data_IF_826376405044
#
_entry.id   IF_826376405044
#
_cell.length_a   1.000
_cell.length_b   1.000
_cell.length_c   1.000
_cell.angle_alpha   90.00
_cell.angle_beta   90.00
_cell.angle_gamma   90.00
#
_symmetry.space_group_name_H-M   'P 1'
#
loop_
_entity.id
_entity.type
_entity.pdbx_description
1 polymer ?
#
# COMPACT_ATOMS: atom_id res chain seq x y z
N UNK A 1 0.75 -9.57 23.46
CA UNK A 1 0.54 -9.94 22.19
C UNK A 1 -0.79 -9.05 21.92
N UNK A 2 -1.27 -7.95 21.13
CA UNK A 2 -2.67 -7.23 20.97
C UNK A 2 -3.65 -8.62 21.44
N UNK A 3 -5.21 -8.01 21.99
CA UNK A 3 -6.47 -9.07 22.09
C UNK A 3 -6.81 -9.03 20.73
N UNK A 4 -6.43 -8.47 19.78
CA UNK A 4 -7.06 -8.92 17.97
C UNK A 4 -5.61 -9.83 17.38
N UNK A 5 -4.24 -10.70 18.46
CA UNK A 5 -3.37 -11.02 17.35
C UNK A 5 -4.04 -12.61 17.14
N UNK A 6 -5.15 -13.04 17.27
CA UNK A 6 -5.68 -14.24 16.83
C UNK A 6 -6.72 -14.49 15.81
N UNK A 7 -6.74 -13.07 15.69
CA UNK A 7 -7.71 -12.43 14.36
C UNK A 7 -6.45 -12.18 12.91
N UNK A 8 -5.81 -11.08 13.74
CA UNK A 8 -4.72 -11.07 12.69
C UNK A 8 -3.96 -12.27 11.95
N UNK A 9 -3.43 -13.13 13.20
CA UNK A 9 -2.60 -14.34 12.35
C UNK A 9 -3.36 -15.09 11.38
N UNK A 10 -4.69 -14.63 11.26
CA UNK A 10 -5.17 -15.80 10.28
C UNK A 10 -5.20 -14.74 8.77
N UNK A 11 -4.83 -13.30 8.65
CA UNK A 11 -4.54 -12.53 7.62
C UNK A 11 -3.54 -11.81 7.37
N UNK A 12 -2.92 -11.88 8.46
CA UNK A 12 -1.33 -11.01 8.26
C UNK A 12 0.00 -11.99 8.46
N UNK A 13 0.56 -11.19 7.55
CA UNK A 13 2.01 -12.24 7.51
C UNK A 13 3.08 -11.34 8.76
N UNK A 14 3.42 -11.98 9.56
CA UNK A 14 4.95 -11.51 10.45
C UNK A 14 5.89 -11.15 9.38
N UNK A 15 7.25 -10.26 10.86
CA UNK A 15 8.32 -9.95 9.84
C UNK A 15 8.96 -10.95 10.08
N UNK A 16 9.19 -12.13 10.23
CA UNK A 16 9.53 -13.07 9.90
C UNK A 16 9.48 -14.16 9.50
N UNK A 17 8.21 -14.11 9.08
CA UNK A 17 7.64 -14.99 8.25
C UNK A 17 7.75 -14.93 6.74
N UNK A 18 7.32 -13.42 6.79
CA UNK A 18 8.04 -12.11 5.18
C UNK A 18 9.23 -12.65 4.98
N UNK A 19 10.46 -12.41 5.97
CA UNK A 19 11.61 -12.56 5.20
C UNK A 19 12.16 -14.63 5.36
N UNK A 20 11.09 -15.05 5.61
CA UNK A 20 11.62 -16.35 5.69
C UNK A 20 10.59 -16.76 4.12
N UNK A 21 9.57 -16.26 3.79
CA UNK A 21 9.16 -16.25 2.65
C UNK A 21 9.98 -15.84 1.17
N UNK A 22 10.53 -14.71 1.52
CA UNK A 22 11.59 -13.97 0.66
C UNK A 22 12.73 -15.05 0.13
N UNK A 23 13.66 -15.48 1.24
CA UNK A 23 14.80 -16.38 1.37
C UNK A 23 14.13 -17.17 0.82
N UNK A 24 12.73 -18.05 1.06
CA UNK A 24 12.59 -20.09 0.12
C UNK A 24 12.45 -19.02 -1.32
N UNK A 25 11.93 -17.95 -1.46
CA UNK A 25 11.42 -17.91 -2.85
C UNK A 25 12.82 -17.63 -3.70
N UNK A 26 13.98 -16.67 -2.88
CA UNK A 26 15.47 -16.29 -3.41
C UNK A 26 15.57 -18.07 -3.59
N UNK A 27 15.89 -18.85 -2.56
CA UNK A 27 16.31 -20.15 -2.62
C UNK A 27 15.93 -21.00 -3.79
N UNK A 28 14.62 -21.05 -4.14
CA UNK A 28 14.07 -21.60 -5.30
C UNK A 28 14.11 -20.99 -6.82
N UNK A 29 15.18 -19.73 -6.77
CA UNK A 29 15.09 -18.77 -8.28
C UNK A 29 14.33 -18.25 -8.42
N UNK A 30 12.91 -17.43 -7.80
CA UNK A 30 12.27 -16.68 -8.05
C UNK A 30 12.86 -15.16 -8.21
N UNK A 31 12.69 -14.00 -8.59
CA UNK A 31 13.14 -12.94 -9.38
C UNK A 31 11.83 -12.42 -9.21
N UNK A 32 11.92 -10.95 -8.95
CA UNK A 32 10.83 -9.71 -8.33
C UNK A 32 11.18 -9.72 -9.94
N UNK A 33 9.85 -9.16 -10.78
CA UNK A 33 9.72 -8.48 -11.73
C UNK A 33 8.72 -7.63 -11.53
N UNK A 34 8.39 -6.03 -12.82
CA UNK A 34 7.34 -5.56 -12.75
C UNK A 34 6.21 -6.30 -13.32
N UNK A 35 5.00 -5.83 -13.03
CA UNK A 35 3.74 -6.01 -13.58
C UNK A 35 3.69 -5.55 -14.93
N UNK A 36 4.47 -4.48 -15.25
CA UNK A 36 4.45 -4.07 -16.47
C UNK A 36 5.20 -4.38 -17.55
N UNK A 37 5.87 -5.54 -17.07
CA UNK A 37 6.85 -6.49 -18.42
C UNK A 37 5.96 -7.94 -18.88
N UNK A 38 4.77 -8.10 -18.39
CA UNK A 38 3.99 -8.88 -18.36
C UNK A 38 2.73 -8.73 -19.74
N UNK A 39 2.99 -7.36 -19.48
CA UNK A 39 1.55 -6.94 -20.81
C UNK A 39 1.63 -5.63 -20.91
N UNK A 40 1.51 -5.37 -21.91
CA UNK A 40 1.27 -3.77 -22.20
C UNK A 40 0.25 -3.43 -23.48
N UNK A 41 -0.10 -2.09 -23.01
CA UNK A 41 -1.13 -1.72 -24.48
C UNK A 41 -0.41 -1.50 -26.00
N UNK A 42 -1.54 -2.01 -26.82
CA UNK A 42 -1.31 -1.97 -27.91
C UNK A 42 -2.30 -1.23 -28.72
N UNK A 43 -2.05 -0.09 -29.56
CA UNK A 43 -3.26 0.30 -30.83
C UNK A 43 -3.02 -0.68 -31.62
N UNK A 44 -4.31 -1.09 -32.28
CA UNK A 44 -4.16 -2.43 -33.35
C UNK A 44 -4.79 -1.61 -34.50
N UNK A 45 -4.14 -1.99 -35.84
CA UNK A 45 -4.40 -1.70 -37.10
C UNK A 45 -5.88 -1.01 -37.05
N UNK A 46 -6.84 -1.19 -36.73
CA UNK A 46 -8.45 -0.62 -36.44
C UNK A 46 -8.38 0.14 -36.01
N UNK A 47 -7.81 1.08 -34.92
CA UNK A 47 -7.28 2.03 -34.38
C UNK A 47 -7.99 1.40 -32.32
N UNK A 48 -8.36 0.15 -32.50
CA UNK A 48 -9.04 -0.13 -30.93
C UNK A 48 -7.14 -0.32 -30.25
N UNK A 49 -6.95 -0.21 -28.37
CA UNK A 49 -6.29 -0.69 -28.01
C UNK A 49 -6.53 -1.66 -27.33
N UNK A 50 -5.61 -2.65 -27.16
CA UNK A 50 -5.72 -4.46 -26.58
C UNK A 50 -4.47 -4.23 -25.77
N UNK A 51 -4.95 -4.89 -24.43
CA UNK A 51 -3.99 -5.21 -23.71
C UNK A 51 -3.06 -6.35 -24.21
N UNK A 52 -1.52 -6.70 -24.71
CA UNK A 52 -1.00 -7.48 -25.30
C UNK A 52 -0.01 -8.24 -24.52
N UNK A 53 -0.27 -9.34 -24.27
CA UNK A 53 1.05 -10.38 -23.60
C UNK A 53 2.80 -10.26 -23.75
N UNK A 54 3.38 -9.65 -23.04
CA UNK A 54 5.05 -9.59 -23.45
C UNK A 54 5.66 -11.01 -22.98
N UNK A 55 6.38 -11.82 -23.67
CA UNK A 55 7.61 -12.53 -23.20
C UNK A 55 8.61 -11.87 -21.87
N UNK A 56 8.40 -12.50 -21.39
CA UNK A 56 9.55 -12.12 -20.26
C UNK A 56 10.77 -13.39 -20.58
N UNK A 57 12.24 -12.52 -20.77
CA UNK A 57 13.16 -13.09 -20.72
C UNK A 57 13.83 -13.44 -19.37
N UNK A 58 14.31 -14.46 -19.00
CA UNK A 58 14.69 -14.58 -18.05
C UNK A 58 16.24 -14.72 -17.64
N UNK A 59 16.95 -15.02 -16.50
CA UNK A 59 18.55 -15.83 -16.70
C UNK A 59 17.89 -17.83 -16.53
N UNK A 60 18.48 -18.36 -17.12
CA UNK A 60 18.32 -19.69 -17.31
C UNK A 60 18.16 -20.33 -15.80
N UNK A 61 17.16 -20.72 -15.67
CA UNK A 61 16.60 -21.02 -14.18
C UNK A 61 15.68 -19.95 -12.83
N UNK A 62 15.83 -19.09 -13.61
CA UNK A 62 15.22 -17.83 -12.56
C UNK A 62 13.54 -18.13 -13.11
N UNK A 63 13.22 -17.84 -12.27
CA UNK A 63 11.38 -17.86 -12.00
C UNK A 63 10.66 -16.86 -11.93
N UNK A 64 9.73 -15.58 -12.47
CA UNK A 64 9.23 -14.64 -12.62
C UNK A 64 8.26 -14.52 -11.33
N UNK A 65 8.42 -13.65 -10.50
CA UNK A 65 6.79 -13.51 -9.29
C UNK A 65 6.65 -11.85 -9.37
N UNK A 66 5.55 -11.47 -8.93
CA UNK A 66 4.69 -9.95 -8.44
C UNK A 66 4.66 -9.43 -7.64
N UNK A 67 5.20 -8.84 -6.91
CA UNK A 67 4.74 -8.96 -5.17
C UNK A 67 3.93 -7.69 -4.94
N UNK A 68 2.67 -7.40 -4.49
CA UNK A 68 1.56 -6.48 -4.14
C UNK A 68 1.60 -5.74 -3.33
N UNK A 69 1.20 -5.44 -2.50
CA UNK A 69 0.97 -5.18 -0.62
C UNK A 69 -0.39 -3.80 -0.51
N UNK A 70 -1.30 -4.64 -0.61
CA UNK A 70 -2.86 -4.12 -0.10
C UNK A 70 -2.91 -2.97 1.55
N UNK A 71 -4.04 -1.98 1.28
CA UNK A 71 -4.13 -1.43 2.31
C UNK A 71 -2.85 -0.37 3.03
N UNK A 72 -2.26 -0.09 2.20
CA UNK A 72 -0.99 0.80 2.52
C UNK A 72 -1.65 2.03 2.74
N UNK A 73 -2.54 2.28 3.62
CA UNK A 73 -2.80 3.22 4.48
C UNK A 73 -2.53 3.33 6.23
N UNK A 74 -1.90 2.17 6.35
CA UNK A 74 -1.69 2.31 8.23
C UNK A 74 -3.03 2.84 9.07
N UNK A 75 -4.18 1.78 9.05
CA UNK A 75 -5.58 2.30 9.15
C UNK A 75 -5.67 3.12 10.88
N UNK A 76 -5.92 4.31 11.08
CA UNK A 76 -5.71 4.80 12.61
C UNK A 76 -6.32 3.54 13.76
N UNK A 77 -7.15 2.57 13.52
CA UNK A 77 -7.58 2.24 14.83
C UNK A 77 -6.44 1.02 14.80
N UNK A 78 -5.60 0.50 13.99
CA UNK A 78 -4.48 -0.38 14.51
C UNK A 78 -3.16 0.14 14.68
N UNK A 79 -3.00 1.46 15.26
CA UNK A 79 -2.22 1.87 16.12
C UNK A 79 -1.57 1.33 17.62
N UNK A 80 -0.89 1.04 17.65
CA UNK A 80 -0.72 0.12 19.21
C UNK A 80 -1.00 -0.96 18.57
N UNK A 81 -1.27 -1.48 18.22
CA UNK A 81 -1.88 -3.15 18.26
C UNK A 81 -0.23 -4.04 17.40
N UNK A 82 0.05 -3.61 17.42
CA UNK A 82 1.76 -4.35 16.74
C UNK A 82 2.30 -4.04 15.30
N UNK A 83 1.45 -3.22 14.67
CA UNK A 83 1.50 -2.70 13.19
C UNK A 83 2.92 -1.38 13.26
N UNK A 84 2.96 -1.18 12.04
CA UNK A 84 3.88 0.33 12.25
C UNK A 84 2.51 1.39 11.99
N UNK A 85 3.21 2.76 12.15
CA UNK A 85 2.40 3.41 12.54
C UNK A 85 2.74 4.32 10.64
N UNK A 86 3.01 4.16 10.08
CA UNK A 86 3.26 4.83 8.77
C UNK A 86 4.64 4.36 8.33
N UNK A 87 4.81 4.96 6.54
CA UNK A 87 6.04 5.09 6.20
C UNK A 87 6.33 6.89 6.14
N UNK A 88 7.52 6.70 6.61
CA UNK A 88 8.76 8.10 6.71
C UNK A 88 9.25 8.02 6.15
N UNK A 89 10.52 9.28 5.69
CA UNK A 89 11.55 9.66 5.52
C UNK A 89 12.52 10.09 6.94
N UNK A 90 13.63 9.26 6.93
CA UNK A 90 14.42 9.44 8.05
C UNK A 90 15.29 10.20 7.57
N UNK A 91 16.41 11.08 8.58
CA UNK A 91 17.43 12.23 8.40
C UNK A 91 17.77 12.14 7.27
N UNK A 92 18.22 11.09 6.73
CA UNK A 92 19.35 11.29 5.18
C UNK A 92 18.08 10.84 4.43
N UNK A 93 16.62 10.64 4.28
CA UNK A 93 15.86 10.91 3.07
C UNK A 93 15.56 9.37 3.02
N UNK A 94 16.24 8.00 3.49
CA UNK A 94 15.86 6.94 3.35
C UNK A 94 14.01 6.45 3.67
N UNK A 95 13.33 5.71 2.58
CA UNK A 95 11.85 5.27 3.59
C UNK A 95 12.28 4.34 4.45
N UNK A 96 11.64 4.51 5.98
CA UNK A 96 11.38 3.81 7.21
C UNK A 96 10.02 3.65 7.19
N UNK A 97 10.14 2.62 7.97
CA UNK A 97 9.05 2.78 9.03
C UNK A 97 9.02 3.61 10.59
N UNK A 98 7.65 4.44 11.38
CA UNK A 98 7.74 4.48 12.47
C UNK A 98 6.73 3.23 12.96
N UNK A 99 6.78 2.99 14.43
CA UNK A 99 6.70 2.14 14.79
C UNK A 99 6.45 2.67 16.67
N UNK A 100 5.26 2.69 17.19
CA UNK A 100 4.94 2.91 18.35
C UNK A 100 5.00 1.92 19.43
N UNK A 101 6.06 1.92 20.17
CA UNK A 101 6.81 0.66 20.97
C UNK A 101 5.06 1.01 21.97
N UNK A 102 5.25 -0.62 23.21
CA UNK A 102 4.30 -0.57 23.97
C UNK A 102 4.13 0.34 25.24
N UNK A 103 5.51 0.98 25.57
CA UNK A 103 5.66 2.06 26.71
C UNK A 103 5.26 3.43 25.94
N UNK A 104 4.94 3.72 24.47
CA UNK A 104 4.57 4.84 24.08
C UNK A 104 6.06 5.49 23.10
N UNK A 105 7.15 5.02 23.30
CA UNK A 105 8.39 5.49 22.83
C UNK A 105 7.91 5.26 21.02
N UNK A 106 8.43 5.95 20.45
CA UNK A 106 8.31 5.54 18.92
C UNK A 106 9.93 5.11 18.26
N UNK A 107 9.96 4.46 18.02
CA UNK A 107 10.81 3.83 17.10
C UNK A 107 10.62 3.28 15.58
N UNK A 108 12.05 3.74 14.72
CA UNK A 108 12.41 3.79 12.97
C UNK A 108 13.08 2.93 12.90
N UNK A 109 12.23 1.90 11.46
CA UNK A 109 13.29 0.96 10.91
C UNK A 109 12.27 0.67 9.83
N UNK A 110 12.44 -1.05 9.67
CA UNK A 110 12.02 -2.17 9.02
C UNK A 110 11.29 -2.78 9.34
N UNK A 111 9.44 -2.46 9.34
CA UNK A 111 8.61 -2.75 9.91
C UNK A 111 7.73 -3.46 9.13
N UNK A 112 7.75 -3.00 7.89
CA UNK A 112 6.33 -3.64 6.87
C UNK A 112 7.50 -4.23 5.41
N UNK A 113 6.37 -4.84 4.82
CA UNK A 113 6.56 -5.51 3.17
C UNK A 113 7.84 -4.59 2.45
N UNK A 114 7.43 -3.34 2.51
CA UNK A 114 8.43 -2.43 1.67
C UNK A 114 9.82 -1.97 2.16
N UNK A 115 9.91 -1.80 4.05
CA UNK A 115 11.56 -1.51 3.82
C UNK A 115 12.45 -2.92 4.03
N UNK A 116 11.46 -4.34 4.82
CA UNK A 116 11.81 -5.22 5.11
C UNK A 116 12.36 -6.31 3.25
N UNK A 117 11.59 -5.94 2.21
CA UNK A 117 12.34 -5.85 1.03
C UNK A 117 13.27 -4.89 0.66
N UNK A 118 13.04 -3.97 0.49
CA UNK A 118 14.60 -2.91 0.29
C UNK A 118 15.76 -3.49 1.16
N UNK A 119 15.92 -3.63 2.65
CA UNK A 119 16.97 -4.79 3.17
C UNK A 119 17.42 -6.00 2.69
N UNK A 120 16.29 -6.76 2.09
CA UNK A 120 16.48 -7.78 1.27
C UNK A 120 17.22 -7.49 -0.04
N UNK A 121 16.72 -6.81 -0.99
CA UNK A 121 17.27 -6.49 -2.05
C UNK A 121 18.72 -5.90 -2.00
N UNK A 122 18.93 -5.30 -1.31
CA UNK A 122 20.22 -4.55 -0.54
C UNK A 122 21.26 -5.76 -0.74
N UNK A 123 20.77 -7.42 0.02
CA UNK A 123 21.77 -8.10 0.46
C UNK A 123 21.92 -9.24 -1.00
N UNK A 124 20.90 -9.11 -1.28
CA UNK A 124 20.35 -10.06 -2.60
C UNK A 124 19.96 -9.28 -3.87
N UNK A 125 21.26 -8.41 -4.73
CA UNK A 125 20.36 -7.74 -5.41
C UNK A 125 20.05 -8.27 -6.81
N UNK A 126 20.34 -9.60 -6.83
CA UNK A 126 19.91 -10.31 -8.28
C UNK A 126 18.67 -10.63 -8.12
N UNK A 127 18.15 -10.63 -6.73
CA UNK A 127 16.33 -10.92 -6.38
C UNK A 127 15.74 -9.84 -7.05
N UNK A 128 15.89 -8.49 -7.49
CA UNK A 128 15.06 -7.39 -8.19
C UNK A 128 16.01 -7.91 -9.56
N UNK A 129 15.20 -8.32 -10.48
CA UNK A 129 15.02 -8.11 -12.11
C UNK A 129 15.06 -6.90 -12.69
N UNK A 130 16.59 -6.23 -12.96
CA UNK A 130 16.37 -4.93 -13.40
C UNK A 130 15.99 -4.01 -12.91
N UNK A 131 15.91 -3.76 -11.55
CA UNK A 131 15.86 -2.64 -10.66
C UNK A 131 14.10 -3.01 -10.29
N UNK A 132 13.33 -4.26 -10.81
CA UNK A 132 11.98 -4.30 -10.07
C UNK A 132 11.81 -3.92 -9.24
N UNK A 133 10.68 -3.76 -8.54
CA UNK A 133 10.05 -3.52 -7.10
C UNK A 133 8.50 -4.19 -6.57
N UNK A 134 8.08 -3.88 -5.54
CA UNK A 134 6.50 -3.91 -5.52
C UNK A 134 5.69 -2.96 -5.61
N UNK A 135 4.86 -3.53 -5.75
CA UNK A 135 2.87 -2.67 -5.90
C UNK A 135 2.96 -2.39 -4.58
N UNK A 136 2.67 -0.84 -4.20
CA UNK A 136 1.54 -0.56 -3.25
C UNK A 136 0.57 -0.40 -3.60
N UNK A 137 -1.12 -0.73 -3.14
CA UNK A 137 -1.67 -0.39 -3.05
C UNK A 137 -2.78 0.17 -2.35
N UNK A 138 -3.15 1.37 -2.16
CA UNK A 138 -3.81 2.19 -1.43
C UNK A 138 -5.58 2.22 -1.41
N UNK A 139 -5.51 1.94 0.31
CA UNK A 139 -6.90 2.42 0.22
C UNK A 139 -6.72 4.40 0.98
N UNK A 140 -8.18 4.54 0.25
CA UNK A 140 -7.87 5.85 0.55
C UNK A 140 -8.67 6.93 1.91
N UNK A 141 -9.78 5.90 2.60
CA UNK A 141 -10.48 6.67 3.25
C UNK A 141 -10.00 7.35 4.39
N UNK A 142 -9.27 6.46 4.58
CA UNK A 142 -8.23 7.02 6.42
C UNK A 142 -6.92 7.82 5.96
N UNK A 143 -7.10 7.98 4.92
CA UNK A 143 -5.61 8.82 4.57
C UNK A 143 -4.55 7.98 3.56
N UNK A 144 -3.66 8.27 3.54
CA UNK A 144 -2.10 7.13 2.36
C UNK A 144 -0.74 7.10 3.43
N UNK A 145 -0.27 6.37 3.35
CA UNK A 145 1.46 6.05 4.22
C UNK A 145 1.26 6.15 5.65
N UNK A 146 0.23 6.13 6.70
CA UNK A 146 -0.16 6.31 7.86
C UNK A 146 -0.69 7.98 7.81
N UNK A 147 -0.53 9.14 7.21
CA UNK A 147 -0.63 10.15 7.19
C UNK A 147 -2.52 10.64 6.93
N UNK A 148 -3.20 11.46 7.55
CA UNK A 148 -4.21 11.39 7.77
C UNK A 148 -4.98 12.69 6.62
N UNK A 149 -4.94 11.75 5.26
CA UNK A 149 -4.83 12.94 4.36
C UNK A 149 -6.07 13.20 3.97
N UNK A 150 -7.24 12.31 3.97
CA UNK A 150 -8.59 12.11 3.22
C UNK A 150 -9.26 13.51 3.85
N UNK A 151 -9.97 14.61 3.20
CA UNK A 151 -10.63 15.71 2.82
C UNK A 151 -12.21 15.35 3.58
N UNK A 152 -12.67 14.27 2.92
CA UNK A 152 -13.86 13.89 3.13
C UNK A 152 -13.70 13.28 4.70
N UNK A 153 -12.81 12.11 5.12
CA UNK A 153 -13.01 11.97 6.00
C UNK A 153 -12.35 12.42 7.02
N UNK A 154 -11.89 13.51 6.86
CA UNK A 154 -11.74 14.21 8.36
C UNK A 154 -12.00 15.70 8.74
N UNK A 155 -13.12 16.35 7.40
CA UNK A 155 -13.83 16.91 7.56
C UNK A 155 -15.26 17.02 8.50
N UNK A 156 -15.51 17.95 9.33
CA UNK A 156 -16.38 17.89 10.60
C UNK A 156 -17.67 17.98 9.45
N UNK A 157 -17.52 18.84 8.40
CA UNK A 157 -18.66 18.69 7.52
C UNK A 157 -18.57 17.66 6.58
N UNK A 158 -18.14 16.48 6.66
CA UNK A 158 -17.98 15.64 5.38
C UNK A 158 -19.82 14.95 5.56
N UNK A 159 -20.16 14.76 4.24
CA UNK A 159 -21.13 13.87 3.57
C UNK A 159 -21.64 12.53 3.89
N UNK A 160 -20.38 12.00 4.36
CA UNK A 160 -20.01 10.49 4.30
C UNK A 160 -20.93 9.52 4.35
N UNK A 161 -21.90 9.66 5.16
CA UNK A 161 -23.15 9.03 6.09
C UNK A 161 -24.10 9.11 4.86
N UNK A 162 -24.60 10.34 3.83
CA UNK A 162 -25.34 10.15 2.84
C UNK A 162 -25.24 9.58 1.65
N UNK A 163 -23.79 9.32 1.58
CA UNK A 163 -23.28 8.49 0.11
C UNK A 163 -22.38 6.99 -0.03
N UNK A 164 -22.93 6.75 1.71
CA UNK A 164 -21.74 5.51 1.99
C UNK A 164 -22.88 4.38 2.06
N UNK A 165 -22.80 2.81 2.01
CA UNK A 165 -23.03 1.76 2.48
C UNK A 165 -23.07 1.82 4.00
N UNK A 166 -24.21 1.16 4.69
CA UNK A 166 -24.35 1.15 6.23
C UNK A 166 -23.25 0.45 6.96
N UNK A 167 -22.61 -0.62 5.97
CA UNK A 167 -21.47 -1.17 6.87
C UNK A 167 -19.67 -0.20 6.92
N UNK A 168 -19.80 0.78 5.84
CA UNK A 168 -18.82 1.81 5.97
C UNK A 168 -19.04 3.17 6.78
N UNK A 169 -20.17 3.07 7.28
CA UNK A 169 -20.20 3.74 8.47
C UNK A 169 -20.11 3.92 9.92
N UNK A 170 -20.14 2.87 10.21
CA UNK A 170 -19.67 2.23 11.27
C UNK A 170 -17.44 2.72 11.26
N UNK A 171 -17.02 2.58 10.35
CA UNK A 171 -15.55 2.83 10.42
C UNK A 171 -15.16 4.49 10.89
N UNK A 172 -16.01 5.66 10.06
CA UNK A 172 -16.18 6.97 10.84
C UNK A 172 -16.48 7.22 12.47
N UNK A 173 -17.26 6.26 12.43
CA UNK A 173 -17.68 6.45 14.24
C UNK A 173 -16.46 6.01 15.33
N UNK A 174 -15.77 5.86 14.65
CA UNK A 174 -14.05 5.40 14.97
C UNK A 174 -13.08 6.87 14.75
N UNK A 175 -13.86 7.99 14.33
CA UNK A 175 -13.01 9.37 14.00
C UNK A 175 -13.74 10.30 14.86
N UNK A 176 -12.79 10.67 15.85
CA UNK A 176 -13.64 11.65 16.80
C UNK A 176 -13.24 12.96 16.37
N UNK A 177 -12.45 13.86 15.81
CA UNK A 177 -12.07 15.13 15.68
C UNK A 177 -11.26 15.16 14.05
N UNK A 178 -11.75 16.56 13.48
CA UNK A 178 -10.88 17.30 11.92
C UNK A 178 -9.38 16.51 12.64
N UNK A 179 -8.93 16.50 11.21
CA UNK A 179 -7.28 16.30 11.01
C UNK A 179 -6.92 18.09 10.92
N UNK A 180 -6.56 19.53 12.01
CA UNK A 180 -5.85 20.70 11.94
C UNK A 180 -4.51 20.56 10.97
N UNK A 181 -4.20 19.54 10.69
CA UNK A 181 -2.63 19.57 10.11
C UNK A 181 -2.93 18.72 8.66
N UNK A 182 -3.98 18.75 8.05
CA UNK A 182 -4.48 18.10 7.06
C UNK A 182 -3.43 18.24 5.71
N UNK A 183 -3.09 19.78 5.52
CA UNK A 183 -2.52 19.96 4.19
C UNK A 183 -0.90 19.61 4.35
N UNK A 184 -0.41 19.52 6.10
CA UNK A 184 1.13 19.22 6.66
C UNK A 184 1.24 17.48 5.94
N UNK A 185 -0.09 16.94 6.16
CA UNK A 185 -0.26 15.74 5.89
C UNK A 185 0.13 14.90 4.51
N UNK A 186 -1.00 16.16 3.77
CA UNK A 186 -0.85 15.40 2.33
C UNK A 186 0.84 16.13 1.46
N UNK A 187 1.68 17.14 2.37
CA UNK A 187 2.65 17.63 1.75
C UNK A 187 3.77 16.57 1.99
N UNK A 188 3.63 16.11 3.58
CA UNK A 188 4.47 14.65 3.77
C UNK A 188 4.48 13.45 2.89
N UNK A 189 2.74 13.37 2.97
CA UNK A 189 2.62 11.66 2.61
C UNK A 189 2.96 11.86 0.77
N UNK A 190 3.04 13.64 0.08
CA UNK A 190 3.55 13.46 -1.25
C UNK A 190 5.09 13.21 -1.28
N UNK A 191 5.97 13.41 -0.48
CA UNK A 191 7.45 13.82 -0.57
C UNK A 191 7.74 12.12 -0.01
N UNK A 192 7.12 11.31 0.69
CA UNK A 192 7.30 9.92 0.82
C UNK A 192 6.74 9.19 -0.17
N UNK A 193 5.59 9.35 -0.98
CA UNK A 193 5.22 8.54 -1.88
C UNK A 193 5.94 8.73 -3.18
N UNK A 194 6.79 10.15 -3.50
CA UNK A 194 8.39 9.90 -4.26
C UNK A 194 8.79 9.77 -4.13
N UNK A 195 10.00 9.44 -3.36
CA UNK A 195 10.51 8.38 -2.38
C UNK A 195 10.45 7.47 -2.58
N UNK A 196 9.24 6.68 -2.31
CA UNK A 196 8.72 5.18 -2.50
C UNK A 196 8.94 5.13 -4.17
N UNK A 197 7.86 5.93 -4.83
CA UNK A 197 8.39 6.20 -6.87
C UNK A 197 9.71 6.11 -7.13
N UNK A 198 10.64 6.90 -6.66
CA UNK A 198 11.94 6.93 -6.68
C UNK A 198 13.09 5.51 -6.40
N UNK A 199 12.54 4.53 -5.77
CA UNK A 199 13.08 3.31 -5.18
C UNK A 199 12.79 2.22 -6.28
N UNK A 200 11.56 2.85 -7.51
CA UNK A 200 11.23 2.08 -8.61
C UNK A 200 9.61 1.17 -8.10
N UNK A 201 9.57 1.42 -6.40
CA UNK A 201 7.59 0.84 -6.24
C UNK A 201 7.00 1.47 -7.06
N UNK A 202 6.13 0.63 -7.47
CA UNK A 202 4.45 1.29 -8.28
C UNK A 202 3.60 1.55 -7.38
N UNK A 203 2.61 2.16 -7.66
CA UNK A 203 1.53 2.85 -6.43
C UNK A 203 0.35 2.29 -7.04
N UNK A 204 -0.30 1.51 -6.94
CA UNK A 204 -1.79 1.70 -7.21
C UNK A 204 -3.10 2.07 -6.33
N UNK A 205 -4.05 1.92 -6.98
CA UNK A 205 -5.56 1.61 -6.15
C UNK A 205 -6.10 0.68 -6.12
N UNK A 206 -6.41 0.48 -4.46
CA UNK A 206 -6.90 -0.59 -3.78
C UNK A 206 -8.23 0.14 -3.71
N UNK A 207 -9.12 0.64 -4.03
CA UNK A 207 -10.36 1.45 -3.97
C UNK A 207 -10.15 2.70 -3.01
N UNK A 208 -11.12 3.75 -3.04
CA UNK A 208 -11.17 4.37 -2.05
C UNK A 208 -11.47 4.34 -0.84
N UNK A 209 -12.90 3.45 -0.60
CA UNK A 209 -13.90 2.65 0.87
C UNK A 209 -13.64 1.55 0.86
N UNK A 210 -12.41 0.63 0.37
CA UNK A 210 -12.20 -0.65 0.23
C UNK A 210 -13.35 -1.28 0.42
N UNK A 211 -13.87 -1.44 -0.67
CA UNK A 211 -15.46 -2.13 -1.19
C UNK A 211 -15.28 -3.21 -1.60
N UNK A 212 -16.10 -3.58 -1.32
CA UNK A 212 -16.81 -5.37 -1.70
C UNK A 212 -17.13 -5.26 -3.45
N UNK A 213 -16.28 -5.04 -4.27
CA UNK A 213 -16.70 -4.92 -6.00
C UNK A 213 -17.60 -5.95 -6.56
N UNK A 214 -17.89 -7.24 -5.42
CA UNK A 214 -18.95 -7.71 -6.28
C UNK A 214 -20.07 -7.84 -5.70
N UNK A 215 -20.76 -6.97 -4.84
CA UNK A 215 -21.94 -6.79 -3.98
C UNK A 215 -22.02 -5.12 -4.10
N UNK A 216 -20.95 -4.39 -4.36
CA UNK A 216 -21.25 -2.91 -4.48
C UNK A 216 -21.97 -2.32 -6.16
N UNK A 217 -22.89 -1.15 -5.77
CA UNK A 217 -24.01 -0.93 -6.83
C UNK A 217 -22.76 -0.17 -7.99
N UNK A 218 -22.72 -0.65 -9.36
CA UNK A 218 -22.39 0.27 -10.12
C UNK A 218 -21.90 1.52 -9.83
N UNK A 219 -23.13 2.67 -9.25
CA UNK A 219 -23.17 4.39 -9.09
C UNK A 219 -21.69 4.49 -8.30
N UNK A 220 -22.10 3.20 -6.89
CA UNK A 220 -21.13 3.76 -5.90
C UNK A 220 -19.64 2.83 -6.00
N UNK A 221 -19.07 2.07 -6.94
CA UNK A 221 -17.87 1.72 -8.09
C UNK A 221 -17.58 3.24 -8.31
N UNK A 222 -18.41 4.32 -8.98
CA UNK A 222 -18.16 4.96 -9.75
C UNK A 222 -17.78 6.16 -9.23
N UNK A 223 -18.42 6.68 -7.82
CA UNK A 223 -18.24 7.41 -6.45
C UNK A 223 -16.89 7.08 -5.94
N UNK A 224 -16.89 5.62 -5.99
CA UNK A 224 -15.60 5.47 -5.08
C UNK A 224 -14.64 5.65 -5.90
N UNK A 225 -14.10 5.41 -6.94
CA UNK A 225 -13.47 5.81 -7.72
C UNK A 225 -12.84 7.09 -8.01
N UNK A 226 -13.60 7.75 -8.43
CA UNK A 226 -13.94 9.21 -8.27
C UNK A 226 -13.16 9.98 -6.83
N UNK A 227 -13.74 9.46 -5.89
CA UNK A 227 -13.11 9.83 -4.38
C UNK A 227 -11.48 9.67 -4.84
N UNK A 228 -11.32 8.41 -4.90
CA UNK A 228 -9.57 7.81 -5.11
C UNK A 228 -8.83 9.11 -5.71
N UNK A 229 -9.23 9.03 -7.27
CA UNK A 229 -8.30 10.26 -8.07
C UNK A 229 -8.46 11.33 -7.49
N UNK A 230 -9.79 11.81 -6.72
CA UNK A 230 -9.81 13.10 -6.04
C UNK A 230 -8.53 13.36 -5.10
N UNK A 231 -8.73 12.09 -3.90
CA UNK A 231 -8.24 12.38 -1.97
C UNK A 231 -6.56 11.76 -2.72
N UNK A 232 -6.18 10.56 -3.38
CA UNK A 232 -4.99 9.89 -3.48
C UNK A 232 -4.14 9.76 -4.69
N UNK A 233 -4.89 10.64 -5.94
CA UNK A 233 -3.90 10.45 -7.32
C UNK A 233 -3.56 12.31 -6.85
#
# INVERSE_FOLDING_TARGET
ASYKSSDYDQVMTTIEEFKDIMQSMYDKGYVLISLHKIAKMETQPDGTVQMVQQPIYLPRGKKPFVLSEDDVCYYEYMTGTGFATKLCLDENGKVVNEYVERDGSVSYGSYDVLTVLEDFIETHPDFSYQGSKGILAFTGYDGILGYRTSDFWYNENCDYYVSTPANDKEKREDHTSPNENIEQDKQTAREVAQAIRDLGWELASHSWGHLNMTSTSYEHLVWDTDMWEREVE
#
